data_IF_639912074442
#
_entry.id   IF_639912074442
#
_cell.length_a   1.000
_cell.length_b   1.000
_cell.length_c   1.000
_cell.angle_alpha   90.00
_cell.angle_beta   90.00
_cell.angle_gamma   90.00
#
_symmetry.space_group_name_H-M   'P 1'
#
loop_
_entity.id
_entity.type
_entity.pdbx_description
1 polymer ?
#
# COMPACT_ATOMS: atom_id res chain seq x y z
N UNK A 1 -1.30 -13.01 9.58
CA UNK A 1 -1.66 -11.31 8.94
C UNK A 1 -0.22 -11.18 8.13
N UNK A 2 -0.71 -10.22 7.02
CA UNK A 2 0.51 -9.98 6.38
C UNK A 2 1.25 -9.30 6.56
N UNK A 3 2.35 -9.36 6.96
CA UNK A 3 3.15 -7.97 6.73
C UNK A 3 3.49 -6.93 5.65
N UNK A 4 3.39 -5.64 5.67
CA UNK A 4 2.92 -4.69 4.54
C UNK A 4 3.59 -3.27 4.45
N UNK A 5 4.23 -3.03 4.18
CA UNK A 5 4.73 -1.97 3.62
C UNK A 5 3.85 -1.37 2.48
N UNK A 6 3.31 0.20 2.71
CA UNK A 6 2.45 0.65 1.74
C UNK A 6 3.21 2.08 1.02
N UNK A 7 3.87 1.31 -0.29
CA UNK A 7 4.31 2.54 -1.40
C UNK A 7 3.16 4.01 -1.62
N UNK A 8 3.39 4.57 -1.45
CA UNK A 8 2.50 6.06 -1.57
C UNK A 8 2.12 6.49 -0.53
N UNK A 9 1.95 7.89 -0.36
CA UNK A 9 1.39 8.53 0.70
C UNK A 9 0.12 9.25 -0.08
N UNK A 10 -0.60 9.61 -0.95
CA UNK A 10 -1.40 9.84 -1.69
C UNK A 10 -3.13 9.36 -1.11
N UNK A 11 -3.52 10.04 -2.40
CA UNK A 11 -5.10 9.48 -1.80
C UNK A 11 -5.32 8.13 -2.08
N UNK A 12 -4.77 7.77 -3.37
CA UNK A 12 -5.01 6.04 -3.02
C UNK A 12 -4.34 4.99 -2.33
N UNK A 13 -3.42 5.58 -1.51
CA UNK A 13 -3.05 4.79 -0.46
C UNK A 13 -3.95 5.12 0.96
N UNK A 14 -4.44 6.60 0.78
CA UNK A 14 -5.30 6.62 2.06
C UNK A 14 -7.08 5.54 1.58
N UNK A 15 -7.15 6.20 0.33
CA UNK A 15 -8.38 5.15 0.63
C UNK A 15 -8.08 3.18 0.43
N UNK A 16 -7.02 2.74 0.01
CA UNK A 16 -6.59 1.25 0.32
C UNK A 16 -6.71 0.88 1.96
N UNK A 17 -6.23 1.91 2.64
CA UNK A 17 -5.77 0.98 4.23
C UNK A 17 -7.34 1.23 4.76
N UNK A 18 -7.94 1.97 4.00
CA UNK A 18 -9.35 1.87 4.85
C UNK A 18 -10.13 1.23 4.08
N UNK A 19 -10.52 0.45 3.14
CA UNK A 19 -11.06 -0.23 2.50
C UNK A 19 -10.21 -2.24 2.61
N UNK A 20 -9.20 -2.09 3.02
CA UNK A 20 -8.40 -3.39 2.59
C UNK A 20 -7.75 -3.54 4.24
N UNK A 21 -8.66 -3.48 5.61
CA UNK A 21 -7.99 -3.99 6.73
C UNK A 21 -7.62 -5.36 7.13
N UNK A 22 -8.41 -6.12 6.30
CA UNK A 22 -8.96 -7.93 7.09
C UNK A 22 -7.96 -8.78 6.74
N UNK A 23 -6.62 -8.49 6.58
CA UNK A 23 -5.19 -9.43 6.67
C UNK A 23 -4.21 -8.86 6.25
N UNK A 24 -4.13 -7.36 6.50
CA UNK A 24 -2.70 -6.41 6.43
C UNK A 24 -2.34 -6.08 7.43
N UNK A 25 -1.20 -6.17 8.09
CA UNK A 25 -0.73 -5.11 9.02
C UNK A 25 0.42 -4.28 8.43
N UNK A 26 -0.43 -3.32 8.45
CA UNK A 26 0.20 -2.21 7.47
C UNK A 26 1.90 -1.61 8.78
N UNK A 27 2.85 -1.48 8.05
CA UNK A 27 3.95 -1.03 9.43
C UNK A 27 4.58 0.01 8.84
N UNK A 28 4.66 0.19 8.09
CA UNK A 28 4.97 1.75 7.50
C UNK A 28 4.69 2.52 6.21
N UNK A 29 4.60 3.74 5.81
CA UNK A 29 4.12 4.26 4.42
C UNK A 29 5.76 4.29 3.61
N UNK A 30 6.13 4.05 2.55
CA UNK A 30 7.11 4.27 1.54
C UNK A 30 7.08 5.37 0.94
N UNK A 31 8.02 6.21 0.34
CA UNK A 31 7.58 7.29 -0.69
C UNK A 31 9.06 7.71 -0.70
N UNK A 32 8.98 8.65 -2.03
CA UNK A 32 10.41 9.26 -2.74
C UNK A 32 10.84 10.34 -2.49
N UNK A 33 9.43 10.79 -1.60
CA UNK A 33 9.63 12.41 -1.34
C UNK A 33 10.05 12.23 -0.14
N UNK A 34 11.63 13.03 -0.12
CA UNK A 34 12.37 13.69 1.54
C UNK A 34 11.78 14.17 2.15
N UNK A 35 10.95 15.17 1.62
CA UNK A 35 10.32 16.25 2.84
C UNK A 35 9.03 15.54 3.44
N UNK A 36 8.48 14.42 3.14
CA UNK A 36 7.37 13.25 3.98
C UNK A 36 8.40 12.40 4.75
N UNK A 37 9.51 12.17 4.44
CA UNK A 37 10.16 11.09 5.85
C UNK A 37 10.16 11.56 7.10
N UNK A 38 10.04 10.63 8.03
CA UNK A 38 9.62 11.37 9.21
C UNK A 38 8.48 11.75 9.75
N UNK A 39 7.80 11.94 9.31
CA UNK A 39 5.90 12.07 9.37
C UNK A 39 5.35 11.14 9.40
N UNK A 40 4.28 11.55 9.60
CA UNK A 40 3.08 10.44 9.92
C UNK A 40 2.11 10.61 8.65
N UNK A 41 2.16 9.56 8.13
CA UNK A 41 0.90 9.20 6.57
C UNK A 41 -0.58 8.18 7.43
N UNK A 42 -1.88 8.31 7.56
CA UNK A 42 -2.43 7.75 8.66
C UNK A 42 -2.17 6.56 9.62
N UNK A 43 -1.41 7.70 10.30
CA UNK A 43 -1.03 6.54 12.13
C UNK A 43 0.22 6.10 11.28
N UNK A 44 1.22 5.43 10.21
CA UNK A 44 2.01 5.28 9.76
C UNK A 44 3.26 5.99 9.66
N UNK A 45 4.68 5.58 9.95
CA UNK A 45 5.82 6.64 9.63
C UNK A 45 6.28 6.49 8.88
N UNK A 46 6.59 7.51 7.82
CA UNK A 46 6.75 7.45 6.44
C UNK A 46 8.03 7.30 6.22
N UNK A 47 8.63 6.47 5.72
CA UNK A 47 10.12 6.22 5.43
C UNK A 47 10.51 6.55 4.13
N UNK A 48 11.83 6.43 3.57
CA UNK A 48 12.74 6.34 2.41
C UNK A 48 12.65 4.84 1.90
N UNK A 49 12.49 4.76 0.80
CA UNK A 49 12.90 3.08 -0.08
C UNK A 49 14.16 2.35 1.13
N UNK A 50 15.51 3.46 1.01
CA UNK A 50 16.37 2.65 1.43
C UNK A 50 16.05 2.01 2.44
N UNK A 51 15.10 2.49 3.59
CA UNK A 51 15.07 2.28 5.14
C UNK A 51 14.22 1.19 5.15
N UNK A 52 13.42 0.15 4.17
CA UNK A 52 13.06 -0.72 4.41
C UNK A 52 13.61 -1.59 4.50
N UNK A 53 14.62 -2.01 4.33
CA UNK A 53 15.65 -3.29 5.43
C UNK A 53 15.31 -2.83 6.91
N UNK A 54 15.35 -1.86 7.13
CA UNK A 54 14.80 -2.13 8.52
C UNK A 54 13.64 -2.81 9.56
N UNK A 55 13.06 -2.85 8.28
CA UNK A 55 11.49 -3.70 8.38
C UNK A 55 11.43 -5.24 8.14
N UNK A 56 10.90 -6.47 9.11
CA UNK A 56 10.60 -7.59 8.52
C UNK A 56 9.08 -7.31 7.44
N UNK A 57 9.01 -7.29 6.41
CA UNK A 57 7.96 -7.27 6.14
C UNK A 57 7.73 -8.72 4.87
N UNK A 58 6.46 -8.97 4.91
CA UNK A 58 5.97 -10.33 3.60
C UNK A 58 5.96 -9.72 2.56
N UNK A 59 5.38 -8.42 1.84
CA UNK A 59 5.12 -7.40 0.80
C UNK A 59 5.25 -5.75 0.69
N UNK A 60 5.14 -5.58 -0.23
CA UNK A 60 4.77 -4.11 -1.27
C UNK A 60 3.85 -4.12 -1.49
N UNK A 61 2.86 -2.93 -0.92
CA UNK A 61 1.73 -2.73 -2.02
C UNK A 61 1.76 -1.47 -2.51
N UNK A 62 1.90 -1.52 -3.58
CA UNK A 62 1.84 -0.31 -4.51
C UNK A 62 0.94 0.69 -4.43
N UNK A 63 0.52 1.72 -3.55
CA UNK A 63 -0.63 2.51 -3.82
C UNK A 63 -0.15 3.96 -4.16
N UNK A 64 0.29 3.93 -5.87
CA UNK A 64 0.63 5.32 -6.31
C UNK A 64 0.55 5.27 -7.61
N UNK A 65 0.17 6.59 -8.60
CA UNK A 65 -0.03 6.42 -9.95
C UNK A 65 1.06 6.21 -10.45
N UNK A 66 2.92 6.27 -9.78
CA UNK A 66 3.94 6.15 -10.53
C UNK A 66 3.94 4.75 -10.33
N UNK A 67 3.49 3.63 -10.15
CA UNK A 67 3.05 2.34 -10.24
C UNK A 67 4.42 1.76 -10.93
N UNK A 68 4.36 2.01 -12.50
CA UNK A 68 5.49 1.40 -13.11
C UNK A 68 6.81 1.72 -12.47
N UNK A 69 6.83 2.95 -12.14
CA UNK A 69 8.44 3.45 -11.95
C UNK A 69 8.86 3.24 -10.69
N UNK A 70 7.71 2.92 -9.50
CA UNK A 70 7.73 2.28 -8.23
C UNK A 70 8.42 0.73 -8.32
N UNK A 71 7.72 0.47 -9.37
CA UNK A 71 7.77 -1.16 -9.43
C UNK A 71 9.41 -1.45 -9.87
N UNK A 72 9.72 -0.63 -11.14
CA UNK A 72 10.99 -1.01 -11.82
C UNK A 72 12.01 -0.66 -10.44
N UNK A 73 12.12 0.40 -9.57
CA UNK A 73 12.83 0.70 -8.98
C UNK A 73 12.87 0.01 -7.51
N UNK A 74 12.11 -0.59 -7.41
CA UNK A 74 12.06 -1.80 -6.26
C UNK A 74 12.98 -3.12 -6.71
N UNK A 75 12.28 -3.75 -8.31
CA UNK A 75 12.87 -4.79 -8.42
C UNK A 75 14.14 -4.39 -8.86
N UNK A 76 14.62 -3.56 -9.76
CA UNK A 76 15.43 -3.49 -10.23
C UNK A 76 16.59 -2.90 -9.87
N UNK A 77 16.01 -1.50 -8.97
CA UNK A 77 17.72 -0.93 -8.03
C UNK A 77 17.81 -1.64 -6.94
N UNK A 78 16.69 -1.76 -6.35
CA UNK A 78 16.95 -2.34 -4.21
C UNK A 78 16.87 -4.37 -4.44
N UNK A 79 16.49 -4.66 -5.67
CA UNK A 79 16.75 -6.15 -5.31
C UNK A 79 15.71 -6.92 -4.73
N UNK A 80 14.67 -6.01 -4.82
CA UNK A 80 12.68 -6.80 -4.17
C UNK A 80 12.28 -7.90 -4.95
N UNK A 81 12.50 -9.18 -4.37
CA UNK A 81 11.75 -10.13 -5.24
C UNK A 81 10.47 -9.83 -5.86
N UNK A 82 9.82 -9.85 -7.36
CA UNK A 82 8.78 -9.44 -8.20
C UNK A 82 7.73 -9.86 -7.21
N UNK A 83 7.49 -11.60 -6.48
CA UNK A 83 6.50 -11.87 -5.83
C UNK A 83 6.43 -10.93 -4.60
N UNK A 84 7.19 -9.98 -4.43
CA UNK A 84 6.76 -9.37 -2.76
C UNK A 84 6.34 -7.85 -3.30
N UNK A 85 6.15 -7.85 -4.55
CA UNK A 85 6.02 -6.46 -4.88
C UNK A 85 4.35 -6.23 -5.76
N UNK A 86 3.43 -6.08 -4.95
CA UNK A 86 2.15 -6.13 -4.70
C UNK A 86 1.25 -4.67 -5.54
N UNK A 87 0.30 -5.03 -6.42
CA UNK A 87 -0.41 -3.61 -7.29
C UNK A 87 -1.65 -3.88 -7.18
N UNK A 88 -2.71 -3.15 -5.94
CA UNK A 88 -3.86 -3.74 -6.06
C UNK A 88 -4.46 -3.61 -7.65
N UNK A 89 -5.18 -4.71 -8.27
CA UNK A 89 -5.72 -5.22 -9.73
C UNK A 89 -6.59 -3.91 -9.66
N UNK A 90 -6.72 -3.40 -10.51
CA UNK A 90 -8.04 -2.63 -10.64
C UNK A 90 -9.52 -3.13 -10.80
N UNK A 91 -9.48 -4.50 -10.46
CA UNK A 91 -11.05 -5.55 -10.56
C UNK A 91 -11.47 -5.15 -9.22
N UNK A 92 -10.57 -5.41 -8.06
CA UNK A 92 -11.34 -5.48 -6.86
C UNK A 92 -11.63 -4.22 -6.22
N UNK A 93 -11.36 -2.86 -6.27
CA UNK A 93 -11.85 -1.69 -5.91
C UNK A 93 -13.77 -1.36 -6.43
N UNK A 94 -14.18 -2.15 -7.44
CA UNK A 94 -15.30 -2.35 -8.18
C UNK A 94 -16.65 -3.24 -6.99
N UNK A 95 -15.69 -4.31 -6.70
CA UNK A 95 -16.29 -5.37 -6.22
C UNK A 95 -16.69 -4.98 -4.67
N UNK A 96 -15.50 -4.50 -3.66
CA UNK A 96 -15.50 -4.00 -2.82
C UNK A 96 -16.71 -3.03 -2.71
N UNK A 97 -16.42 -2.33 -3.29
CA UNK A 97 -17.50 -0.60 -3.08
C UNK A 97 -19.14 -0.90 -3.97
N UNK A 98 -19.28 -2.21 -4.99
CA UNK A 98 -20.62 -2.70 -4.72
C UNK A 98 -21.01 -3.43 -4.11
N UNK A 99 -20.40 -4.37 -3.24
CA UNK A 99 -20.45 -5.41 -2.62
C UNK A 99 -21.10 -4.72 -0.99
N UNK A 100 -20.44 -3.29 -1.11
CA UNK A 100 -21.00 -2.77 0.08
C UNK A 100 -22.58 -2.19 0.32
N UNK A 101 -22.32 -1.79 -1.16
CA UNK A 101 -23.73 -0.99 -1.17
C UNK A 101 -25.05 -2.21 -1.28
N UNK A 102 -24.77 -3.38 -1.88
CA UNK A 102 -25.61 -4.30 -2.00
C UNK A 102 -25.45 -4.50 -0.29
N UNK A 103 -24.83 -4.81 0.73
CA UNK A 103 -25.82 -5.41 2.01
C UNK A 103 -26.34 -4.51 3.01
N UNK A 104 -26.53 -3.35 2.26
CA UNK A 104 -26.71 -1.81 3.11
C UNK A 104 -28.03 -1.85 2.34
N UNK A 105 -28.99 -3.00 1.32
CA UNK A 105 -30.08 -2.82 0.96
C UNK A 105 -30.91 -4.03 1.44
N UNK A 106 -30.85 -4.55 2.56
CA UNK A 106 -31.46 -5.40 2.95
C UNK A 106 -32.15 -5.85 4.32
N UNK A 107 -32.29 -4.39 4.80
CA UNK A 107 -33.04 -4.33 5.92
C UNK A 107 -33.77 -3.28 5.83
N UNK A 108 -35.14 -3.57 5.91
CA UNK A 108 -36.68 -2.94 6.17
C UNK A 108 -37.42 -4.17 5.04
#
# INVERSE_FOLDING_TARGET
MIKTLIFGTGNSAKQLLKNLPDKREYLAAVDNDTDKHGQYFNGLLVISPGNMGDYDYDEILIASYWEGTIKKQLIEELGIPSNQVITPQKNTIKIAAKLSTLFNTTIH
#
